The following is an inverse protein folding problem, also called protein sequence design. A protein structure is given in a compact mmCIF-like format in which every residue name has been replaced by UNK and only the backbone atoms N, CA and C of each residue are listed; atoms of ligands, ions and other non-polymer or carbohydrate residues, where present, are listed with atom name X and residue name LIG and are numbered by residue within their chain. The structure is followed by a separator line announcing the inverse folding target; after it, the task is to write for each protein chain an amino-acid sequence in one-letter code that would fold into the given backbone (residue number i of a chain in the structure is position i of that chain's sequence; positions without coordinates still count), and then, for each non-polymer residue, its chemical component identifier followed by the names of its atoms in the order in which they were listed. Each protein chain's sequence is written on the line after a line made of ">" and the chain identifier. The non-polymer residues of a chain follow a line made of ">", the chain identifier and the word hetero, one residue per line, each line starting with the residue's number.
data_IF_373427987989
#
_entry.id   IF_373427987989
#
_cell.length_a   1.000
_cell.length_b   1.000
_cell.length_c   1.000
_cell.angle_alpha   90.00
_cell.angle_beta   90.00
_cell.angle_gamma   90.00
#
_symmetry.space_group_name_H-M   'P 1'
#
loop_
_entity.id
_entity.type
_entity.pdbx_description
1 polymer ?
#
# COMPACT_ATOMS: atom_id res chain seq x y z
N UNK A 1 -15.84 19.13 -23.69
CA UNK A 1 -14.64 17.91 -23.06
C UNK A 1 -15.51 17.09 -22.33
N UNK A 2 -14.88 15.34 -22.62
CA UNK A 2 -16.13 14.78 -22.18
C UNK A 2 -15.94 14.53 -20.38
N UNK A 3 -16.39 14.16 -19.88
CA UNK A 3 -16.57 14.13 -18.43
C UNK A 3 -15.87 12.98 -17.79
N UNK A 4 -14.70 13.54 -17.39
CA UNK A 4 -13.42 12.20 -16.98
C UNK A 4 -14.53 11.75 -15.61
N UNK A 5 -14.20 10.28 -15.73
CA UNK A 5 -15.06 9.70 -14.02
C UNK A 5 -13.72 9.62 -13.14
N UNK A 6 -13.71 10.59 -12.25
CA UNK A 6 -12.69 10.51 -11.09
C UNK A 6 -13.64 9.61 -10.29
N UNK A 7 -12.56 8.96 -9.64
CA UNK A 7 -12.46 8.74 -8.23
C UNK A 7 -11.70 8.39 -7.12
N UNK A 8 -12.12 7.89 -5.89
CA UNK A 8 -11.12 7.73 -5.32
C UNK A 8 -10.61 5.50 -4.81
N UNK A 9 -9.49 5.27 -4.34
CA UNK A 9 -9.34 3.65 -4.43
C UNK A 9 -9.61 3.64 -2.78
N UNK A 10 -10.46 3.14 -2.64
CA UNK A 10 -10.31 3.08 -0.89
C UNK A 10 -9.78 1.57 -0.41
N UNK A 11 -9.00 1.12 0.12
CA UNK A 11 -8.80 -0.16 1.29
C UNK A 11 -9.67 -0.62 2.35
N UNK A 12 -10.11 -1.86 1.55
CA UNK A 12 -11.55 -2.42 2.25
C UNK A 12 -11.15 -2.58 3.65
N UNK A 13 -9.82 -3.49 4.21
CA UNK A 13 -9.25 -3.75 5.52
C UNK A 13 -9.31 -2.15 6.39
N UNK A 14 -8.59 -1.35 6.13
CA UNK A 14 -8.11 -0.14 6.73
C UNK A 14 -9.29 1.09 6.91
N UNK A 15 -9.64 1.29 5.71
CA UNK A 15 -10.66 2.50 4.91
C UNK A 15 -9.50 3.77 4.67
N UNK A 16 -8.63 3.31 4.29
CA UNK A 16 -7.42 4.38 4.07
C UNK A 16 -7.55 4.72 2.00
N UNK A 17 -6.91 5.37 1.28
CA UNK A 17 -7.32 5.70 0.06
C UNK A 17 -5.64 5.66 -0.63
N UNK A 18 -5.77 5.09 -1.54
CA UNK A 18 -4.57 5.34 -1.99
C UNK A 18 -4.01 7.04 -2.68
N UNK A 19 -3.14 7.56 -2.20
CA UNK A 19 -2.61 9.03 -2.75
C UNK A 19 -1.24 8.89 -3.33
N UNK A 20 -1.52 10.20 -4.38
CA UNK A 20 0.17 10.14 -5.02
C UNK A 20 0.65 10.95 -3.50
N UNK A 21 1.61 10.86 -3.32
CA UNK A 21 2.46 11.56 -2.62
C UNK A 21 4.07 12.17 -3.03
N UNK A 22 4.23 13.04 -3.07
CA UNK A 22 5.22 14.04 -3.27
C UNK A 22 6.50 13.90 -2.31
N UNK A 23 7.25 13.49 -2.26
CA UNK A 23 8.17 13.10 -1.44
C UNK A 23 9.38 14.38 -1.45
N UNK A 24 9.38 15.32 -1.04
CA UNK A 24 10.27 16.40 -0.54
C UNK A 24 11.42 15.68 -0.16
N UNK A 25 12.46 15.40 -0.71
CA UNK A 25 13.23 15.31 0.35
C UNK A 25 13.93 16.43 1.06
N UNK A 26 13.77 16.77 2.18
CA UNK A 26 14.34 17.95 3.33
C UNK A 26 15.86 17.75 3.66
N UNK A 27 16.64 17.22 2.64
CA UNK A 27 18.04 16.60 3.03
C UNK A 27 18.81 17.76 2.17
N UNK A 28 19.47 18.58 2.65
CA UNK A 28 20.37 19.53 2.11
C UNK A 28 21.47 18.53 1.37
N UNK A 29 21.98 18.88 0.19
CA UNK A 29 22.99 18.55 -0.22
C UNK A 29 22.65 17.26 -1.57
N UNK A 30 22.41 17.80 -2.70
CA UNK A 30 23.12 17.39 -3.67
C UNK A 30 22.10 17.89 -4.94
N UNK A 31 21.68 19.08 -5.98
CA UNK A 31 20.99 19.70 -6.71
C UNK A 31 21.26 18.89 -8.29
N UNK A 32 21.26 17.19 -8.20
CA UNK A 32 20.93 16.17 -9.69
C UNK A 32 20.58 15.26 -9.10
N UNK A 33 19.88 14.59 -7.92
CA UNK A 33 19.42 13.28 -8.35
C UNK A 33 17.56 13.43 -7.53
N UNK A 34 17.36 14.93 -7.45
CA UNK A 34 15.73 15.12 -6.52
C UNK A 34 14.87 15.40 -7.12
N UNK A 35 14.83 15.14 -8.83
CA UNK A 35 13.91 14.68 -9.33
C UNK A 35 13.69 13.26 -9.41
N UNK A 36 12.15 13.23 -9.35
CA UNK A 36 11.65 11.77 -9.63
C UNK A 36 11.68 10.44 -8.93
N UNK A 37 10.66 11.15 -7.16
CA UNK A 37 10.48 10.12 -6.48
C UNK A 37 8.70 9.85 -6.05
N UNK A 38 8.12 10.60 -7.14
CA UNK A 38 7.01 10.55 -6.50
C UNK A 38 6.02 8.89 -6.00
N UNK A 39 5.75 8.70 -4.54
CA UNK A 39 5.96 7.81 -4.97
C UNK A 39 4.13 7.51 -4.36
N UNK A 40 3.85 6.16 -4.02
CA UNK A 40 2.90 5.50 -4.39
C UNK A 40 1.94 5.24 -2.67
N UNK A 41 1.08 6.12 -1.64
CA UNK A 41 1.24 5.58 -0.40
C UNK A 41 -0.67 5.13 -0.41
N UNK A 42 -0.75 4.63 1.47
CA UNK A 42 -2.26 4.46 1.51
C UNK A 42 -2.61 5.11 2.87
N UNK A 43 -3.30 6.07 2.93
CA UNK A 43 -3.26 7.22 3.81
C UNK A 43 -4.55 7.29 4.43
N UNK A 44 -5.22 8.01 5.08
CA UNK A 44 -6.39 8.35 5.58
C UNK A 44 -6.86 9.79 4.70
N UNK A 45 -8.39 9.44 4.42
CA UNK A 45 -9.15 10.15 3.45
C UNK A 45 -8.12 11.83 3.44
N UNK A 46 -7.68 12.55 2.36
CA UNK A 46 -7.70 14.06 2.69
C UNK A 46 -8.55 14.44 1.90
N UNK A 47 -9.77 13.85 0.32
CA UNK A 47 -10.26 13.91 -0.21
C UNK A 47 -9.65 15.49 -1.30
N UNK A 48 -8.59 15.35 -1.07
CA UNK A 48 -7.83 16.01 -2.54
C UNK A 48 -7.25 15.43 -3.62
N UNK A 49 -7.01 16.00 -4.60
CA UNK A 49 -6.91 15.59 -5.88
C UNK A 49 -5.87 14.84 -6.01
N UNK A 50 -4.68 14.57 -5.08
CA UNK A 50 -3.72 14.03 -5.05
C UNK A 50 -4.25 11.96 -4.83
N UNK A 51 -5.38 12.01 -4.41
CA UNK A 51 -6.32 10.87 -3.53
C UNK A 51 -7.15 10.65 -4.77
N UNK A 52 -7.39 11.42 -6.05
CA UNK A 52 -7.96 10.77 -7.20
C UNK A 52 -7.63 10.59 -8.22
N UNK A 53 -8.19 9.54 -8.62
CA UNK A 53 -7.74 8.60 -9.96
C UNK A 53 -8.92 8.37 -11.03
N UNK A 54 -8.13 8.03 -12.01
CA UNK A 54 -9.18 7.78 -13.26
C UNK A 54 -8.67 6.91 -14.26
N UNK A 55 -9.08 5.94 -14.57
CA UNK A 55 -9.11 4.61 -15.67
C UNK A 55 -8.83 5.96 -16.99
N UNK A 56 -7.83 5.87 -17.73
CA UNK A 56 -7.34 6.35 -19.14
C UNK A 56 -6.61 4.74 -20.03
N UNK A 57 -7.66 4.77 -20.49
CA UNK A 57 -7.57 3.18 -21.12
C UNK A 57 -7.18 2.05 -19.81
N UNK A 58 -6.28 1.43 -20.31
CA UNK A 58 -5.83 0.67 -18.65
C UNK A 58 -4.64 1.18 -17.98
N UNK A 59 -4.81 2.40 -18.13
CA UNK A 59 -3.50 2.64 -17.29
C UNK A 59 -4.76 3.75 -16.06
N UNK A 60 -4.07 3.81 -14.91
CA UNK A 60 -4.40 4.39 -13.43
C UNK A 60 -4.01 5.64 -13.77
N UNK A 61 -4.58 7.19 -13.91
CA UNK A 61 -3.78 8.15 -14.09
C UNK A 61 -4.51 8.83 -12.72
N UNK A 62 -3.55 9.90 -11.93
CA UNK A 62 -3.63 10.79 -10.97
C UNK A 62 -4.11 11.80 -11.45
N UNK A 63 -4.90 12.82 -10.96
CA UNK A 63 -5.60 13.90 -10.94
C UNK A 63 -4.34 15.26 -10.71
N UNK A 64 -4.15 15.80 -9.37
CA UNK A 64 -3.30 15.94 -9.30
C UNK A 64 -2.00 16.19 -10.36
N UNK A 65 -1.27 14.92 -9.98
CA UNK A 65 0.00 15.20 -11.13
C UNK A 65 -0.06 14.64 -12.45
N UNK A 66 -0.97 14.09 -12.69
CA UNK A 66 -1.02 14.08 -14.52
C UNK A 66 -0.15 12.33 -14.59
N UNK A 67 0.10 12.08 -13.34
CA UNK A 67 1.15 10.92 -14.03
C UNK A 67 0.09 9.47 -13.78
N UNK A 68 0.87 8.33 -14.73
CA UNK A 68 0.10 7.20 -14.02
C UNK A 68 0.66 5.84 -13.02
N UNK A 69 -0.07 5.38 -12.24
CA UNK A 69 0.56 4.45 -11.95
C UNK A 69 1.30 2.98 -12.84
N UNK A 70 3.36 2.71 -12.15
CA UNK A 70 3.78 2.45 -12.85
C UNK A 70 4.19 1.26 -11.72
N UNK A 71 4.80 -0.01 -12.28
CA UNK A 71 5.95 -1.21 -11.87
C UNK A 71 7.17 -0.25 -11.70
N UNK A 72 7.67 0.16 -10.77
CA UNK A 72 9.00 0.44 -10.82
C UNK A 72 10.34 -0.07 -11.61
N UNK A 73 10.85 0.57 -12.57
CA UNK A 73 11.68 -0.63 -12.95
C UNK A 73 11.45 -1.85 -14.44
N UNK A 74 10.33 -1.52 -13.91
CA UNK A 74 9.68 -2.13 -15.18
C UNK A 74 9.34 -4.35 -14.93
N UNK A 75 9.79 -4.49 -13.92
CA UNK A 75 10.24 -5.65 -12.90
C UNK A 75 9.57 -6.17 -12.23
N UNK A 76 8.85 -7.44 -12.07
CA UNK A 76 8.42 -8.08 -10.71
C UNK A 76 9.61 -8.71 -10.38
N UNK A 77 10.24 -8.21 -8.84
CA UNK A 77 10.76 -8.74 -8.15
C UNK A 77 10.72 -9.83 -6.97
N UNK A 78 10.72 -10.98 -6.71
CA UNK A 78 10.55 -11.98 -5.84
C UNK A 78 11.38 -11.88 -4.29
N UNK A 79 12.64 -11.47 -3.99
CA UNK A 79 13.31 -11.45 -3.44
C UNK A 79 12.90 -10.27 -2.18
N UNK A 80 12.20 -8.82 -3.02
CA UNK A 80 12.01 -7.53 -2.12
C UNK A 80 10.71 -7.20 -2.76
N UNK A 81 10.10 -6.14 -1.77
CA UNK A 81 8.92 -6.02 -2.78
C UNK A 81 8.91 -4.83 -3.83
N UNK A 82 7.91 -5.19 -4.44
CA UNK A 82 7.64 -4.83 -5.82
C UNK A 82 7.43 -4.27 -6.05
N UNK A 83 8.04 -2.56 -5.46
CA UNK A 83 7.22 -1.08 -5.29
C UNK A 83 6.59 -0.34 -6.97
N UNK A 84 5.38 0.46 -6.53
CA UNK A 84 4.87 0.93 -6.90
C UNK A 84 5.14 2.49 -7.12
N UNK A 85 5.16 2.86 -8.11
CA UNK A 85 5.51 4.69 -8.73
C UNK A 85 4.71 4.95 -9.32
N UNK A 86 4.55 6.54 -9.47
CA UNK A 86 3.73 6.94 -10.21
C UNK A 86 5.54 8.01 -11.60
N UNK A 87 4.72 7.63 -12.64
CA UNK A 87 5.21 7.87 -13.53
C UNK A 87 5.01 8.25 -15.37
N UNK A 88 5.23 8.96 -16.34
CA UNK A 88 4.98 9.52 -17.35
C UNK A 88 3.96 8.34 -18.41
N UNK A 89 2.89 8.45 -18.50
CA UNK A 89 2.10 7.63 -20.00
C UNK A 89 2.84 7.55 -21.07
N UNK A 90 3.46 5.76 -20.90
CA UNK A 90 4.06 5.30 -22.15
C UNK A 90 2.85 4.75 -23.13
N UNK A 91 3.68 4.82 -24.61
CA UNK A 91 2.74 4.09 -25.31
C UNK A 91 2.52 2.76 -25.04
N UNK A 92 1.03 1.89 -25.92
CA UNK A 92 0.43 1.06 -25.89
C UNK A 92 1.81 0.12 -25.96
N UNK A 93 2.56 -0.08 -26.65
CA UNK A 93 3.43 -1.38 -26.88
C UNK A 93 4.23 -1.11 -25.44
N UNK A 94 4.79 -0.15 -25.24
CA UNK A 94 6.01 0.04 -24.05
C UNK A 94 5.92 -0.20 -22.77
N UNK A 95 4.39 -0.08 -22.48
CA UNK A 95 3.46 0.30 -21.24
C UNK A 95 2.86 -0.81 -20.42
N UNK A 96 3.39 -1.80 -20.94
CA UNK A 96 3.14 -3.21 -19.90
C UNK A 96 3.25 -3.29 -18.49
N UNK A 97 4.21 -2.39 -17.97
CA UNK A 97 4.45 -2.38 -16.54
C UNK A 97 3.62 -1.23 -15.92
N UNK A 98 2.38 -0.13 -16.93
CA UNK A 98 1.25 0.53 -16.20
C UNK A 98 0.42 0.05 -17.10
N UNK A 99 -0.15 -1.30 -17.46
CA UNK A 99 -1.04 -1.89 -17.65
C UNK A 99 -2.25 -2.93 -16.66
N UNK A 100 -2.96 -1.71 -16.16
CA UNK A 100 -3.80 -2.51 -14.98
C UNK A 100 -5.15 -3.10 -14.93
N UNK A 101 -5.78 -4.01 -14.85
CA UNK A 101 -7.17 -4.80 -14.76
C UNK A 101 -7.94 -4.38 -13.24
N UNK A 102 -9.16 -4.76 -13.26
CA UNK A 102 -9.68 -5.06 -11.79
C UNK A 102 -10.30 -6.68 -12.43
N UNK A 103 -10.73 -7.38 -11.06
CA UNK A 103 -11.32 -8.21 -11.34
C UNK A 103 -12.61 -8.00 -9.84
N UNK A 104 -13.49 -8.06 -10.25
CA UNK A 104 -14.82 -8.18 -8.83
C UNK A 104 -15.27 -8.91 -8.51
N UNK A 105 -14.75 -9.10 -6.94
CA UNK A 105 -15.15 -10.31 -6.05
C UNK A 105 -16.10 -10.46 -5.58
N UNK A 106 -17.19 -11.59 -5.54
CA UNK A 106 -18.42 -11.32 -4.91
C UNK A 106 -18.47 -12.64 -3.82
N UNK A 107 -18.86 -12.06 -2.31
CA UNK A 107 -19.51 -13.37 -1.56
C UNK A 107 -20.70 -13.51 -1.52
N UNK A 108 -21.05 -14.92 -1.71
CA UNK A 108 -22.36 -15.48 -1.30
C UNK A 108 -22.55 -15.49 -0.21
N UNK A 109 -24.20 -14.87 -0.36
CA UNK A 109 -24.38 -14.45 1.84
C UNK A 109 -25.33 -15.81 1.72
N UNK A 110 -24.64 -17.34 2.46
CA UNK A 110 -25.19 -17.74 3.18
C UNK A 110 -26.40 -17.59 4.06
N UNK A 111 -27.35 -17.84 3.95
CA UNK A 111 -28.68 -16.78 4.76
C UNK A 111 -29.07 -18.15 5.45
N UNK A 112 -28.74 -18.90 6.55
CA UNK A 112 -29.12 -19.96 7.01
C UNK A 112 -30.61 -20.59 7.03
N UNK A 113 -31.18 -19.79 6.98
CA UNK A 113 -32.66 -19.72 7.14
C UNK A 113 -33.76 -19.82 5.61
N UNK A 114 -32.93 -19.49 4.59
CA UNK A 114 -33.99 -19.12 3.29
C UNK A 114 -33.64 -20.07 2.09
N UNK A 115 -33.70 -21.23 2.30
CA UNK A 115 -33.80 -22.46 1.25
C UNK A 115 -34.34 -21.87 -0.25
N UNK A 116 -34.80 -20.40 -0.61
CA UNK A 116 -35.46 -19.99 -1.58
C UNK A 116 -34.12 -19.24 -2.33
N UNK A 117 -33.96 -19.67 -3.43
CA UNK A 117 -33.58 -18.70 -4.45
C UNK A 117 -33.73 -17.19 -4.34
N UNK A 118 -32.68 -16.25 -3.64
CA UNK A 118 -32.19 -15.04 -4.08
C UNK A 118 -30.48 -15.39 -3.68
N UNK A 119 -29.80 -15.92 -4.81
CA UNK A 119 -29.04 -15.48 -4.64
C UNK A 119 -27.74 -14.49 -4.66
N UNK A 120 -28.27 -13.17 -3.49
CA UNK A 120 -27.92 -12.01 -3.13
C UNK A 120 -26.27 -12.24 -2.80
N UNK A 121 -25.72 -12.08 -3.89
CA UNK A 121 -23.99 -11.57 -3.98
C UNK A 121 -24.15 -10.68 -3.49
N UNK A 122 -23.15 -10.45 -2.23
CA UNK A 122 -22.82 -9.42 -1.53
C UNK A 122 -20.80 -9.19 -2.31
N UNK A 123 -20.91 -7.75 -3.00
CA UNK A 123 -19.85 -7.24 -3.97
C UNK A 123 -18.64 -7.12 -2.36
N UNK A 124 -17.48 -7.91 -2.22
CA UNK A 124 -16.65 -7.55 -1.06
C UNK A 124 -15.91 -6.56 -1.37
N UNK A 125 -15.44 -6.41 -2.53
CA UNK A 125 -14.07 -5.31 -3.21
C UNK A 125 -13.80 -5.83 -4.52
N UNK A 126 -12.94 -5.25 -5.25
CA UNK A 126 -11.60 -5.32 -6.09
C UNK A 126 -10.52 -5.52 -5.98
N UNK A 127 -10.01 -6.40 -6.87
CA UNK A 127 -8.58 -6.81 -6.43
C UNK A 127 -8.30 -6.02 -7.86
N UNK A 128 -6.90 -5.44 -8.12
CA UNK A 128 -6.06 -4.74 -8.92
C UNK A 128 -4.71 -5.37 -9.47
N UNK A 129 -5.09 -5.58 -10.91
CA UNK A 129 -3.93 -6.69 -10.80
C UNK A 129 -3.07 -5.69 -11.97
N UNK A 130 -2.15 -6.24 -12.46
CA UNK A 130 -1.22 -6.18 -13.17
C UNK A 130 -1.60 -7.16 -14.52
N UNK A 131 -1.31 -6.44 -15.98
CA UNK A 131 -2.28 -7.07 -16.88
C UNK A 131 -1.00 -8.15 -17.57
N UNK A 132 0.36 -7.65 -17.62
CA UNK A 132 1.13 -8.39 -17.50
C UNK A 132 1.75 -9.40 -16.82
N UNK A 133 1.04 -9.51 -15.70
CA UNK A 133 1.17 -10.84 -14.79
C UNK A 133 -0.06 -10.89 -13.50
N UNK A 134 -1.11 -11.38 -14.10
CA UNK A 134 -2.70 -11.62 -13.11
C UNK A 134 -2.71 -12.01 -11.71
N UNK A 135 -1.52 -12.49 -11.51
CA UNK A 135 -0.98 -13.37 -10.77
C UNK A 135 -0.33 -12.36 -9.11
N UNK A 136 -0.48 -11.02 -9.41
CA UNK A 136 -0.01 -9.87 -8.87
C UNK A 136 -0.47 -9.02 -8.69
N UNK A 137 -0.79 -8.58 -7.86
CA UNK A 137 -1.86 -7.51 -7.40
C UNK A 137 -1.53 -6.77 -6.71
N UNK A 138 -1.95 -5.24 -6.40
CA UNK A 138 -1.94 -3.97 -5.38
C UNK A 138 -2.56 -4.57 -4.29
N UNK A 139 -0.95 -4.51 -3.42
CA UNK A 139 -1.10 -4.60 -1.95
C UNK A 139 -0.83 -3.51 -1.25
N UNK A 140 -0.91 -3.75 0.21
CA UNK A 140 -0.37 -3.03 1.11
C UNK A 140 0.92 -3.22 2.16
N UNK A 141 1.75 -2.76 2.00
CA UNK A 141 3.15 -3.13 2.69
C UNK A 141 2.64 -3.29 4.25
N UNK A 142 2.77 -4.41 4.69
CA UNK A 142 2.63 -4.50 6.48
C UNK A 142 3.13 -3.53 7.07
N UNK A 143 4.48 -3.12 7.03
CA UNK A 143 5.25 -2.52 7.73
C UNK A 143 4.92 -0.67 7.40
N UNK A 144 4.40 -0.77 6.49
CA UNK A 144 3.80 0.61 5.80
C UNK A 144 3.03 1.11 5.11
N UNK A 145 2.36 2.75 5.02
CA UNK A 145 1.64 3.24 4.19
C UNK A 145 1.82 2.90 2.76
N UNK A 146 2.69 1.99 2.33
CA UNK A 146 3.32 1.93 1.16
C UNK A 146 2.48 1.10 0.48
N UNK A 147 2.49 1.86 -1.18
CA UNK A 147 1.60 0.60 -1.93
C UNK A 147 2.68 -0.16 -3.14
N UNK A 148 2.65 -1.79 -2.81
CA UNK A 148 3.38 -2.80 -3.67
C UNK A 148 2.85 -3.73 -4.35
N UNK A 149 3.22 -4.32 -5.36
CA UNK A 149 2.86 -5.27 -6.08
C UNK A 149 3.46 -6.50 -5.16
N UNK A 150 2.37 -7.25 -4.87
CA UNK A 150 2.46 -8.97 -4.09
C UNK A 150 1.24 -9.77 -4.55
N UNK A 151 2.08 -11.18 -4.62
CA UNK A 151 0.93 -12.29 -5.32
C UNK A 151 -0.09 -12.64 -4.86
N UNK A 152 -1.59 -12.78 -5.37
CA UNK A 152 -2.26 -12.58 -4.96
C UNK A 152 -2.92 -13.86 -4.48
N UNK A 153 -3.59 -13.53 -2.60
CA UNK A 153 -3.79 -14.87 -1.88
C UNK A 153 -5.39 -14.33 -1.31
N UNK A 154 -6.32 -15.33 -1.86
CA UNK A 154 -7.73 -15.12 -1.34
C UNK A 154 -7.72 -15.84 0.34
N UNK A 155 -6.52 -15.80 0.81
CA UNK A 155 -6.78 -16.43 2.31
C UNK A 155 -6.82 -15.02 3.13
N UNK A 156 -6.22 -14.17 2.30
CA UNK A 156 -5.34 -12.35 2.88
C UNK A 156 -7.08 -11.99 3.05
N UNK A 157 -8.11 -11.77 3.60
CA UNK A 157 -9.19 -11.60 3.00
C UNK A 157 -9.90 -10.21 2.94
N UNK A 158 -9.08 -8.73 3.11
CA UNK A 158 -8.87 -8.15 3.02
C UNK A 158 -7.83 -6.86 2.54
N UNK A 159 -6.76 -7.47 2.46
CA UNK A 159 -5.57 -6.21 2.18
C UNK A 159 -5.29 -6.20 0.88
N UNK A 160 -6.10 -7.09 0.17
CA UNK A 160 -5.38 -7.09 -1.85
C UNK A 160 -7.18 -6.50 -2.18
N UNK A 161 -7.80 -6.40 -1.86
CA UNK A 161 -9.33 -5.24 -1.76
C UNK A 161 -9.57 -4.00 -1.91
N UNK A 162 -9.98 -3.42 -2.86
CA UNK A 162 -10.20 -2.00 -2.97
C UNK A 162 -11.31 -1.93 -3.35
N UNK A 163 -12.18 -0.72 -3.22
CA UNK A 163 -13.32 0.05 -3.75
C UNK A 163 -13.20 1.25 -4.20
N UNK A 164 -13.99 1.36 -5.03
CA UNK A 164 -14.21 2.29 -6.22
C UNK A 164 -15.17 3.31 -5.44
N UNK A 165 -14.83 4.56 -5.42
CA UNK A 165 -15.22 5.65 -4.62
C UNK A 165 -15.63 6.42 -5.92
N UNK A 166 -17.11 6.56 -7.05
CA UNK A 166 -16.89 8.38 -7.09
C UNK A 166 -16.52 9.23 -6.82
N UNK A 167 -15.83 10.32 -7.18
CA UNK A 167 -15.82 11.49 -6.40
C UNK A 167 -17.49 12.21 -6.41
N UNK A 168 -18.26 12.17 -6.79
CA UNK A 168 -19.13 13.10 -6.89
C UNK A 168 -20.51 11.96 -5.08
N UNK A 169 -19.97 10.72 -5.44
CA UNK A 169 -20.58 9.57 -4.28
C UNK A 169 -19.91 10.32 -2.40
N UNK A 170 -18.58 10.81 -3.06
CA UNK A 170 -17.72 11.07 -1.38
C UNK A 170 -18.10 12.23 -0.71
N UNK A 171 -18.79 13.39 -1.72
CA UNK A 171 -18.77 14.71 -1.11
C UNK A 171 -20.23 14.45 -0.04
N UNK A 172 -21.24 13.68 -0.29
CA UNK A 172 -22.26 12.87 -0.08
C UNK A 172 -22.30 12.40 1.54
N UNK A 173 -21.23 11.92 1.59
CA UNK A 173 -21.07 10.75 3.19
C UNK A 173 -20.45 12.49 3.99
N UNK A 174 -20.23 13.44 3.69
CA UNK A 174 -19.88 14.31 5.32
C UNK A 174 -21.72 14.39 5.50
N UNK A 175 -20.98 13.98 6.96
CA UNK A 175 -22.42 14.60 7.76
C UNK A 175 -21.60 15.61 8.76
N UNK A 176 -22.11 16.84 8.76
CA UNK A 176 -21.44 18.21 8.98
C UNK A 176 -20.87 18.01 10.32
N UNK A 177 -19.80 17.31 10.37
CA UNK A 177 -19.46 17.82 12.01
C UNK A 177 -18.60 18.75 12.13
N UNK A 178 -19.44 20.00 12.51
CA UNK A 178 -19.34 21.03 13.31
C UNK A 178 -20.31 22.19 13.49
N UNK A 179 -21.11 21.95 14.44
CA UNK A 179 -22.03 22.36 15.18
C UNK A 179 -22.59 22.28 16.43
N UNK A 180 -22.04 21.84 18.01
CA UNK A 180 -22.24 22.33 19.00
C UNK A 180 -21.58 23.00 20.06
N UNK A 181 -20.32 24.15 19.77
CA UNK A 181 -19.89 24.88 20.73
C UNK A 181 -20.85 25.71 21.18
N UNK A 182 -21.67 25.23 22.25
CA UNK A 182 -22.57 26.44 22.62
C UNK A 182 -22.38 26.35 24.06
N UNK A 183 -21.44 27.40 24.68
CA UNK A 183 -21.02 28.02 26.20
C UNK A 183 -22.46 28.39 26.62
N UNK A 184 -23.00 27.89 27.97
CA UNK A 184 -24.10 28.39 28.43
C UNK A 184 -23.60 27.75 29.69
N UNK A 185 -23.26 28.90 30.49
CA UNK A 185 -22.90 28.52 32.63
C UNK A 185 -24.19 28.40 32.70
N UNK A 186 -24.56 27.73 34.21
CA UNK A 186 -25.68 27.55 34.88
C UNK A 186 -25.66 26.87 36.27
N UNK A 187 -25.48 27.28 36.88
CA UNK A 187 -24.96 26.59 38.70
C UNK A 187 -26.21 26.36 39.18
N UNK A 188 -25.85 25.05 40.05
CA UNK A 188 -26.76 25.07 40.94
C UNK A 188 -26.46 23.42 41.84
N UNK A 189 -25.37 22.96 42.83
CA UNK A 189 -26.17 22.97 44.00
C UNK A 189 -26.57 21.96 44.93
N UNK A 190 -25.94 20.76 44.61
CA UNK A 190 -26.27 19.73 45.56
C UNK A 190 -24.86 19.52 46.27
N UNK A 191 -24.95 18.97 47.85
CA UNK A 191 -23.50 18.91 48.43
C UNK A 191 -23.39 17.18 48.16
N UNK A 192 -22.39 16.43 48.28
CA UNK A 192 -21.73 16.07 49.25
C UNK A 192 -21.56 15.38 50.22
N UNK A 193 -21.32 14.02 50.11
CA UNK A 193 -20.18 13.20 50.95
C UNK A 193 -19.45 12.34 50.40
N UNK A 194 -18.36 11.95 51.35
CA UNK A 194 -17.57 11.06 51.15
C UNK A 194 -16.42 11.15 50.03
N UNK A 195 -14.86 11.61 50.78
CA UNK A 195 -13.99 10.67 51.10
C UNK A 195 -12.41 11.08 50.05
N UNK A 196 -11.98 12.22 50.12
CA UNK A 196 -10.20 11.63 49.96
C UNK A 196 -9.51 10.53 49.69
N UNK A 197 -7.86 10.75 49.75
CA UNK A 197 -7.58 11.39 48.29
C UNK A 197 -5.98 10.39 48.29
N UNK A 198 -5.88 10.17 46.92
CA UNK A 198 -4.72 8.89 46.73
C UNK A 198 -3.49 10.06 45.18
N UNK A 199 -2.75 10.90 45.14
CA UNK A 199 -1.38 11.05 44.90
C UNK A 199 -1.28 10.86 43.55
N UNK A 200 -0.93 12.09 43.01
CA UNK A 200 0.14 12.43 42.18
C UNK A 200 1.31 11.66 42.01
N UNK A 201 1.59 11.14 40.98
CA UNK A 201 3.23 10.72 40.77
C UNK A 201 3.42 10.40 39.44
N UNK A 202 4.27 11.72 38.40
CA UNK A 202 4.87 11.74 37.28
C UNK A 202 6.47 10.95 37.20
N UNK A 203 6.55 10.39 36.53
CA UNK A 203 8.04 9.67 36.08
C UNK A 203 8.21 9.90 34.79
N UNK A 204 8.98 10.98 34.25
CA UNK A 204 10.15 11.05 33.29
C UNK A 204 11.38 10.08 33.89
N UNK A 205 11.63 8.76 33.08
CA UNK A 205 13.24 9.17 32.75
C UNK A 205 13.82 8.36 31.73
N UNK A 206 14.48 8.80 30.50
CA UNK A 206 15.59 8.42 29.39
C UNK A 206 16.57 7.35 30.65
N UNK A 207 17.03 6.60 30.26
CA UNK A 207 18.24 6.18 30.03
C UNK A 207 18.62 5.31 28.67
N UNK A 208 20.08 5.70 28.50
CA UNK A 208 20.59 4.95 27.15
C UNK A 208 21.33 3.45 27.69
N UNK A 209 21.56 2.48 27.15
CA UNK A 209 22.42 2.15 27.62
C UNK A 209 23.59 0.79 26.37
N UNK A 210 24.67 1.54 26.28
CA UNK A 210 25.17 1.44 25.18
C UNK A 210 26.62 0.13 25.71
N UNK A 211 26.05 -1.12 25.33
CA UNK A 211 27.16 -2.06 25.63
C UNK A 211 28.45 -2.32 24.28
N UNK A 212 29.98 -1.87 24.76
CA UNK A 212 31.01 -2.43 24.19
C UNK A 212 31.73 -3.18 24.59
N UNK A 213 32.06 -4.40 23.49
CA UNK A 213 32.52 -5.63 24.28
C UNK A 213 34.12 -5.24 23.38
N UNK A 214 35.25 -5.25 23.91
CA UNK A 214 36.73 -5.53 23.62
C UNK A 214 36.99 -6.79 24.00
N UNK A 215 37.16 -7.72 23.04
CA UNK A 215 38.24 -8.63 22.96
C UNK A 215 39.00 -9.29 24.10
N UNK A 216 39.02 -10.82 24.21
CA UNK A 216 39.87 -12.04 24.32
C UNK A 216 39.13 -13.00 24.15
N UNK A 217 39.73 -13.99 23.37
CA UNK A 217 40.08 -15.34 24.08
C UNK A 217 39.56 -16.47 23.62
N UNK A 218 38.76 -17.32 22.96
CA UNK A 218 39.04 -18.83 22.91
C UNK A 218 39.03 -19.03 21.49
N UNK A 219 39.64 -20.69 21.90
CA UNK A 219 40.73 -21.19 20.87
C UNK A 219 39.60 -22.32 20.13
N UNK A 220 40.40 -22.82 19.10
CA UNK A 220 39.78 -24.05 18.27
C UNK A 220 38.63 -24.33 17.80
N UNK A 221 38.88 -24.84 16.44
CA UNK A 221 38.24 -25.38 15.19
C UNK A 221 36.84 -24.85 15.52
N UNK A 222 35.98 -24.02 13.45
CA UNK A 222 36.21 -25.24 12.58
C UNK A 222 36.69 -24.76 11.19
N UNK A 223 37.84 -24.74 10.35
CA UNK A 223 37.93 -23.77 9.26
C UNK A 223 36.29 -23.98 8.45
N UNK A 224 36.38 -22.98 7.46
CA UNK A 224 35.30 -23.39 6.70
C UNK A 224 35.99 -24.80 4.92
N UNK A 225 35.42 -25.47 4.93
CA UNK A 225 35.23 -26.61 4.00
C UNK A 225 34.95 -25.55 2.43
N UNK A 226 36.11 -25.51 1.99
CA UNK A 226 35.98 -25.40 0.46
C UNK A 226 35.66 -26.38 -0.23
N UNK A 227 34.61 -26.70 -0.96
CA UNK A 227 34.05 -27.63 -1.60
C UNK A 227 34.80 -27.37 -3.14
N UNK A 228 35.55 -27.64 -3.58
CA UNK A 228 36.26 -27.99 -4.82
C UNK A 228 34.97 -28.26 -5.88
N UNK A 229 35.20 -27.00 -7.09
CA UNK A 229 35.06 -27.46 -8.58
C UNK A 229 34.97 -29.06 -8.90
N UNK A 230 33.90 -29.23 -9.29
CA UNK A 230 33.66 -30.14 -10.36
C UNK A 230 34.18 -29.66 -11.98
N UNK A 231 35.22 -30.42 -12.38
CA UNK A 231 35.86 -30.00 -14.10
C UNK A 231 34.77 -30.32 -14.98
N UNK A 232 34.25 -29.52 -15.41
CA UNK A 232 33.47 -29.80 -16.93
C UNK A 232 34.97 -30.40 -18.22
N UNK A 233 34.69 -31.26 -19.12
CA UNK A 233 35.47 -31.94 -19.90
C UNK A 233 34.97 -31.56 -20.97
N UNK A 234 35.48 -31.05 -21.99
CA UNK A 234 35.55 -30.50 -23.10
C UNK A 234 34.98 -31.76 -24.20
N UNK A 235 34.42 -32.12 -25.05
CA UNK A 235 35.09 -32.88 -25.83
C UNK A 235 34.41 -32.01 -27.46
N UNK A 236 35.45 -31.60 -28.22
CA UNK A 236 35.12 -30.83 -29.45
C UNK A 236 35.49 -32.08 -30.65
N UNK A 237 34.25 -31.23 -31.36
CA UNK A 237 34.86 -31.53 -33.09
C UNK A 237 34.61 -32.62 -33.35
N UNK A 238 33.71 -32.76 -34.81
CA UNK A 238 34.24 -33.34 -36.24
C UNK A 238 33.06 -33.35 -36.70
N UNK A 239 32.14 -32.69 -38.03
CA UNK A 239 32.51 -32.59 -38.85
C UNK A 239 32.39 -33.84 -40.28
N UNK A 240 31.15 -33.84 -41.09
CA UNK A 240 31.53 -33.99 -42.67
C UNK A 240 29.71 -34.34 -42.89
N UNK A 241 28.90 -33.49 -43.41
CA UNK A 241 28.97 -33.39 -45.12
C UNK A 241 28.60 -34.61 -46.18
N UNK A 242 27.74 -34.69 -46.52
CA UNK A 242 26.96 -35.38 -48.05
C UNK A 242 25.30 -34.97 -47.89
#
# INVERSE_FOLDING_TARGET
>A
MADVNWFYIKHVGTNKIIASCLCQDDAANDNTILLMRTQVIVTKPTYSDNELWCWDDRQLRNKSTGLVLDIRKGRIRFMEDTEICLYYKKSMEDSQNQLWAVQTEFQQTEHPLVKRRSSQKTRIGSVIYSVANSDWVLDVCPEGQKLILFPYSQDLNHQQRWLFIPEKEMILTEEPTSLSDNKMAGTSTYEAYYSTPLSSSSCNSNTSSSYSINSMGFAHGLTPAKRCSSQSSLAASSRKSS
#
